data_IF_992812773589
#
_entry.id   IF_992812773589
#
_cell.length_a   1.000
_cell.length_b   1.000
_cell.length_c   1.000
_cell.angle_alpha   90.00
_cell.angle_beta   90.00
_cell.angle_gamma   90.00
#
_symmetry.space_group_name_H-M   'P 1'
#
loop_
_entity.id
_entity.type
_entity.pdbx_description
1 polymer ?
#
# COMPACT_ATOMS: atom_id res chain seq x y z
N UNK A 1 -5.61 13.26 -7.08
CA UNK A 1 -4.66 11.55 -6.94
C UNK A 1 -5.40 10.91 -6.28
N UNK A 2 -6.16 9.63 -6.16
CA UNK A 2 -6.42 9.15 -5.12
C UNK A 2 -5.77 7.74 -5.10
N UNK A 3 -5.72 7.46 -3.98
CA UNK A 3 -4.74 5.97 -3.50
C UNK A 3 -5.54 4.88 -2.98
N UNK A 4 -5.80 4.12 -4.23
CA UNK A 4 -6.79 2.85 -3.60
C UNK A 4 -5.94 1.80 -2.56
N UNK A 5 -6.59 1.76 -1.44
CA UNK A 5 -6.44 0.53 -0.87
C UNK A 5 -6.39 -0.85 -1.42
N UNK A 6 -5.17 -1.72 -0.94
CA UNK A 6 -5.10 -2.83 -1.81
C UNK A 6 -4.90 -3.66 -0.29
N UNK A 7 -5.14 -4.79 -0.18
CA UNK A 7 -5.27 -6.00 0.79
C UNK A 7 -4.14 -6.74 1.15
N UNK A 8 -2.81 -6.49 -0.05
CA UNK A 8 -1.48 -7.46 0.01
C UNK A 8 -0.64 -6.26 -0.36
N UNK A 9 0.95 -6.96 0.12
CA UNK A 9 1.93 -5.83 0.20
C UNK A 9 3.26 -6.87 -0.23
N UNK A 10 4.23 -6.56 -0.45
CA UNK A 10 5.61 -7.05 -0.57
C UNK A 10 6.33 -6.64 0.71
N UNK A 11 6.32 -7.60 1.63
CA UNK A 11 7.49 -7.14 2.97
C UNK A 11 8.99 -6.58 2.37
N UNK A 12 9.74 -6.49 3.00
CA UNK A 12 11.49 -6.28 2.73
C UNK A 12 12.07 -7.45 2.30
N UNK A 13 11.47 -8.70 2.42
CA UNK A 13 12.41 -9.83 2.27
C UNK A 13 11.71 -10.71 0.57
N UNK A 14 10.60 -9.66 0.44
CA UNK A 14 10.25 -10.12 -1.02
C UNK A 14 8.70 -11.68 -0.50
N UNK A 15 8.43 -11.35 0.50
CA UNK A 15 7.18 -12.43 0.59
C UNK A 15 5.50 -11.64 0.37
N UNK A 16 5.17 -11.87 -0.14
CA UNK A 16 3.56 -11.31 -0.46
C UNK A 16 2.91 -11.66 0.96
N UNK A 17 2.55 -10.83 1.14
CA UNK A 17 2.03 -10.87 3.17
C UNK A 17 0.31 -9.53 2.79
N UNK A 18 -0.35 -10.19 4.02
CA UNK A 18 -1.61 -9.66 3.65
C UNK A 18 -1.97 -8.91 4.82
N UNK A 19 -2.54 -7.68 4.36
CA UNK A 19 -3.21 -6.79 6.02
C UNK A 19 -4.05 -7.66 6.78
N UNK A 20 -5.19 -8.27 6.41
CA UNK A 20 -6.02 -8.79 7.25
C UNK A 20 -5.03 -9.64 8.43
N UNK A 21 -4.40 -10.72 8.52
CA UNK A 21 -4.18 -11.89 8.98
C UNK A 21 -2.79 -11.93 9.71
N UNK A 22 -1.94 -10.81 9.46
CA UNK A 22 -0.47 -11.08 9.88
C UNK A 22 0.00 -9.88 10.99
N UNK A 23 -0.69 -8.66 11.06
CA UNK A 23 -0.22 -7.69 11.68
C UNK A 23 -0.76 -7.22 12.87
N UNK A 24 -1.34 -7.85 13.60
CA UNK A 24 -2.26 -7.53 15.16
C UNK A 24 -1.14 -6.63 16.14
N UNK A 25 0.31 -6.08 15.09
CA UNK A 25 1.30 -5.04 15.86
C UNK A 25 1.80 -4.19 14.82
N UNK A 26 2.50 -3.27 15.53
CA UNK A 26 3.08 -2.03 14.14
C UNK A 26 4.17 -2.81 13.87
N UNK A 27 4.58 -3.65 12.85
CA UNK A 27 5.62 -4.00 12.45
C UNK A 27 6.22 -2.92 12.31
N UNK A 28 7.88 -2.83 12.30
CA UNK A 28 8.87 -1.76 12.12
C UNK A 28 9.39 -2.16 10.35
N UNK A 29 8.44 -2.80 10.03
CA UNK A 29 8.79 -3.62 8.36
C UNK A 29 8.31 -2.57 7.39
N UNK A 30 9.18 -2.41 5.89
CA UNK A 30 8.91 -1.77 4.96
C UNK A 30 8.21 -2.81 4.09
N UNK A 31 6.71 -2.05 3.27
CA UNK A 31 6.29 -2.77 2.85
C UNK A 31 6.27 -2.03 1.32
N UNK A 32 6.21 -2.95 0.32
CA UNK A 32 5.93 -2.66 -1.31
C UNK A 32 5.20 -2.60 -1.40
N UNK A 33 4.49 -2.06 -2.87
CA UNK A 33 3.56 -2.57 -3.79
C UNK A 33 4.06 -3.36 -5.05
N UNK A 34 3.26 -4.42 -4.80
CA UNK A 34 3.64 -5.43 -5.88
C UNK A 34 3.65 -5.25 -7.17
N UNK A 35 2.45 -3.77 -7.85
CA UNK A 35 2.63 -3.74 -9.15
C UNK A 35 3.93 -2.61 -9.02
N UNK A 36 4.62 -1.75 -8.72
CA UNK A 36 5.14 -0.45 -8.62
C UNK A 36 6.59 -0.46 -7.83
N UNK A 37 6.30 -1.25 -7.09
CA UNK A 37 7.80 -1.53 -6.08
C UNK A 37 8.01 -0.32 -5.16
N UNK A 38 7.01 0.63 -5.13
CA UNK A 38 7.27 1.99 -4.38
C UNK A 38 6.46 1.63 -3.01
N UNK A 39 7.00 2.68 -2.20
CA UNK A 39 6.84 1.94 -0.57
C UNK A 39 5.69 2.78 -0.14
N UNK A 40 4.94 0.87 0.88
CA UNK A 40 3.34 1.18 0.92
C UNK A 40 3.36 1.09 2.59
N UNK A 41 2.83 2.31 3.11
CA UNK A 41 1.91 2.16 4.56
C UNK A 41 0.93 0.87 4.99
N UNK A 42 1.29 0.65 5.69
CA UNK A 42 0.08 -0.35 6.72
C UNK A 42 -0.65 0.34 7.46
N UNK A 43 -1.64 0.14 6.98
CA UNK A 43 -3.08 1.40 8.09
C UNK A 43 -3.84 -0.06 8.34
N UNK A 44 -3.57 0.31 9.85
CA UNK A 44 -4.73 -0.68 10.84
C UNK A 44 -5.72 -0.63 10.77
N UNK A 45 -5.96 -1.81 10.86
CA UNK A 45 -7.90 -2.24 11.09
C UNK A 45 -8.51 -1.11 12.01
N UNK A 46 -9.55 -0.21 11.79
CA UNK A 46 -10.53 0.61 12.82
C UNK A 46 -11.49 0.20 12.73
N UNK A 47 -12.56 0.44 13.63
CA UNK A 47 -13.41 -0.01 13.55
C UNK A 47 -14.00 -1.68 13.18
N UNK A 48 -14.87 -0.73 11.80
CA UNK A 48 -15.22 -2.24 10.53
C UNK A 48 -14.82 -1.84 9.37
N UNK A 49 -13.72 -1.37 8.92
CA UNK A 49 -12.64 -1.15 8.19
C UNK A 49 -11.28 -1.76 8.35
N UNK A 50 -11.63 -2.83 7.42
CA UNK A 50 -10.46 -4.19 7.52
C UNK A 50 -8.83 -3.11 7.76
N UNK A 51 -7.44 -3.62 7.89
CA UNK A 51 -6.30 -3.45 7.82
C UNK A 51 -6.07 -3.06 6.19
N UNK A 52 -5.46 -2.12 5.70
CA UNK A 52 -5.03 -2.04 4.33
C UNK A 52 -3.97 -1.25 3.98
N UNK A 53 -3.16 -1.79 3.28
CA UNK A 53 -1.88 -1.10 2.39
C UNK A 53 -2.18 0.17 1.61
N UNK A 54 -1.49 1.42 1.38
CA UNK A 54 -1.60 2.66 0.91
C UNK A 54 -0.82 3.16 0.58
N UNK A 55 -0.22 3.97 -0.72
CA UNK A 55 0.72 4.31 -1.32
C UNK A 55 1.03 5.80 -0.60
N UNK A 56 2.34 6.36 0.12
CA UNK A 56 2.71 7.05 0.33
C UNK A 56 2.92 8.39 -0.57
N UNK A 57 2.26 9.38 -0.79
CA UNK A 57 2.15 9.94 -1.92
C UNK A 57 4.05 11.00 -1.78
N UNK A 58 4.26 11.03 -1.12
CA UNK A 58 5.60 11.40 -0.82
C UNK A 58 6.94 10.78 -1.43
N UNK A 59 6.74 9.38 -1.53
CA UNK A 59 7.72 8.60 -2.18
C UNK A 59 7.39 7.87 -3.08
N UNK A 60 6.21 8.70 -4.27
CA UNK A 60 5.80 7.91 -5.13
C UNK A 60 6.68 8.37 -6.19
N UNK A 61 6.79 7.25 -7.24
CA UNK A 61 7.82 8.24 -8.45
C UNK A 61 7.05 8.34 -9.52
N UNK A 62 6.99 9.13 -10.68
CA UNK A 62 6.49 9.41 -12.05
C UNK A 62 6.08 8.07 -12.35
N UNK A 63 7.25 6.64 -12.87
CA UNK A 63 7.37 5.59 -12.77
C UNK A 63 6.23 4.86 -12.43
N UNK A 64 6.22 4.57 -10.64
CA UNK A 64 5.15 4.40 -10.07
C UNK A 64 3.31 4.72 -10.84
N UNK A 65 3.62 6.14 -10.82
CA UNK A 65 2.28 6.43 -11.23
C UNK A 65 1.85 6.22 -12.44
N UNK A 66 2.49 5.76 -13.20
CA UNK A 66 2.44 5.39 -14.65
C UNK A 66 2.16 3.90 -14.77
N UNK A 67 2.68 3.12 -14.22
CA UNK A 67 2.49 1.96 -13.99
C UNK A 67 1.66 1.46 -13.04
N UNK A 68 1.58 2.00 -11.46
CA UNK A 68 0.51 1.61 -10.49
C UNK A 68 -1.19 1.60 -10.96
N UNK A 69 -1.81 0.21 -10.96
CA UNK A 69 -2.99 0.52 -10.95
C UNK A 69 -3.67 0.65 -9.66
N UNK A 70 -2.80 0.67 -8.74
CA UNK A 70 -3.66 1.11 -7.39
C UNK A 70 -3.57 2.75 -6.88
N UNK A 71 -3.10 3.47 -8.08
CA UNK A 71 -3.11 4.42 -8.19
C UNK A 71 -3.63 5.37 -9.14
N UNK A 72 -4.98 6.13 -8.30
CA UNK A 72 -6.13 6.63 -9.85
C UNK A 72 -5.63 7.81 -9.67
N UNK A 73 -5.30 8.43 -11.14
CA UNK A 73 -4.71 9.50 -11.30
C UNK A 73 -6.10 10.20 -11.86
N UNK A 74 -7.30 10.04 -11.88
CA UNK A 74 -8.26 11.29 -11.72
C UNK A 74 -8.13 12.23 -10.97
N UNK A 75 -8.16 13.76 -12.03
CA UNK A 75 -8.22 14.43 -11.34
C UNK A 75 -9.76 14.78 -10.52
N UNK A 76 -9.58 14.38 -8.98
CA UNK A 76 -10.36 14.82 -8.11
C UNK A 76 -11.57 16.08 -8.37
N UNK A 77 -12.50 16.15 -8.94
CA UNK A 77 -12.89 16.98 -9.48
C UNK A 77 -13.88 17.38 -8.64
#
# INVERSE_FOLDING_TARGET
MKHIPAKTAIDEFGYLVSATDEFKCPCLWNFYCFHCNSLVELVLAQGDQPAYFIHNPEHLTETALAICPNIDRSPSA
#
